data_IF_174354946178
#
_entry.id   IF_174354946178
#
_cell.length_a   1.000
_cell.length_b   1.000
_cell.length_c   1.000
_cell.angle_alpha   90.00
_cell.angle_beta   90.00
_cell.angle_gamma   90.00
#
_symmetry.space_group_name_H-M   'P 1'
#
loop_
_entity.id
_entity.type
_entity.pdbx_description
1 polymer ?
#
# COMPACT_ATOMS: atom_id res chain seq x y z
N UNK A 1 -8.79 -32.27 -1.05
CA UNK A 1 -10.00 -32.29 -1.37
C UNK A 1 -10.57 -31.62 -2.70
N UNK A 2 -11.31 -32.45 -3.39
CA UNK A 2 -12.23 -32.29 -4.21
C UNK A 2 -13.17 -30.97 -4.39
N UNK A 3 -12.78 -30.29 -5.27
CA UNK A 3 -13.91 -28.96 -5.31
C UNK A 3 -14.82 -29.04 -6.00
N UNK A 4 -15.57 -30.58 -6.00
CA UNK A 4 -16.73 -31.18 -6.67
C UNK A 4 -17.07 -31.77 -5.68
N UNK A 5 -18.65 -32.66 -5.36
CA UNK A 5 -18.93 -33.17 -3.98
C UNK A 5 -19.34 -34.41 -5.21
N UNK A 6 -19.87 -35.85 -4.66
CA UNK A 6 -20.12 -36.53 -5.51
C UNK A 6 -21.08 -36.30 -6.63
N UNK A 7 -22.30 -35.76 -6.39
CA UNK A 7 -23.19 -35.20 -7.57
C UNK A 7 -22.31 -34.60 -8.64
N UNK A 8 -21.47 -33.68 -9.05
CA UNK A 8 -20.98 -33.26 -9.72
C UNK A 8 -20.42 -31.61 -9.24
N UNK A 9 -21.41 -31.00 -8.40
CA UNK A 9 -21.64 -30.12 -8.31
C UNK A 9 -20.52 -29.13 -7.38
N UNK A 10 -19.75 -28.08 -7.94
CA UNK A 10 -19.21 -27.53 -7.60
C UNK A 10 -19.21 -26.82 -5.96
N UNK A 11 -18.33 -27.35 -4.55
CA UNK A 11 -18.41 -27.06 -3.16
C UNK A 11 -18.82 -25.59 -3.37
N UNK A 12 -19.08 -25.16 -2.54
CA UNK A 12 -19.00 -23.50 -2.30
C UNK A 12 -17.24 -23.80 -1.03
N UNK A 13 -16.20 -22.84 -1.99
CA UNK A 13 -15.07 -22.94 -0.90
C UNK A 13 -15.59 -22.11 0.25
N UNK A 14 -15.13 -23.12 1.40
CA UNK A 14 -15.12 -22.54 2.66
C UNK A 14 -14.37 -21.15 3.07
N UNK A 15 -15.24 -20.26 3.63
CA UNK A 15 -14.67 -19.33 4.20
C UNK A 15 -13.81 -19.60 5.97
N UNK A 16 -13.73 -18.06 6.52
CA UNK A 16 -12.99 -18.24 7.43
C UNK A 16 -13.49 -18.52 9.01
N UNK A 17 -14.55 -17.99 8.27
CA UNK A 17 -15.78 -18.90 9.66
C UNK A 17 -16.14 -20.08 9.99
N UNK A 18 -15.97 -21.12 8.07
CA UNK A 18 -15.69 -22.20 8.66
C UNK A 18 -14.46 -23.06 9.24
N UNK A 19 -13.70 -22.21 9.11
CA UNK A 19 -12.53 -22.88 9.72
C UNK A 19 -12.33 -22.77 11.52
N UNK A 20 -12.37 -21.39 11.34
CA UNK A 20 -12.88 -21.26 13.06
C UNK A 20 -13.29 -21.81 13.47
N UNK A 21 -15.35 -22.58 13.08
CA UNK A 21 -15.71 -23.51 14.04
C UNK A 21 -15.38 -24.93 13.91
N UNK A 22 -14.44 -25.61 12.94
CA UNK A 22 -13.83 -26.58 12.95
C UNK A 22 -12.79 -26.98 13.78
N UNK A 23 -12.08 -25.23 13.90
CA UNK A 23 -10.81 -25.37 15.07
C UNK A 23 -11.10 -25.37 16.90
N UNK A 24 -12.29 -24.92 16.82
CA UNK A 24 -13.02 -24.35 17.85
C UNK A 24 -13.61 -25.73 18.23
N UNK A 25 -14.15 -26.38 17.85
CA UNK A 25 -14.37 -27.65 17.98
C UNK A 25 -13.37 -28.97 18.64
N UNK A 26 -12.54 -29.07 18.27
CA UNK A 26 -11.13 -29.32 18.55
C UNK A 26 -10.68 -29.35 19.76
N UNK A 27 -10.00 -29.89 20.76
CA UNK A 27 -9.45 -28.95 21.91
C UNK A 27 -8.11 -29.10 21.70
N UNK A 28 -7.02 -29.80 20.50
CA UNK A 28 -6.28 -29.49 20.47
C UNK A 28 -5.65 -27.91 19.58
N UNK A 29 -7.04 -27.98 18.74
CA UNK A 29 -6.51 -26.66 17.67
C UNK A 29 -7.58 -25.44 18.17
N UNK A 30 -7.92 -25.50 18.96
CA UNK A 30 -8.72 -24.36 20.33
C UNK A 30 -8.13 -23.35 20.25
N UNK A 31 -6.85 -23.12 20.99
CA UNK A 31 -6.11 -21.95 21.06
C UNK A 31 -5.81 -21.26 19.68
N UNK A 32 -5.80 -21.74 18.44
CA UNK A 32 -5.78 -21.48 17.11
C UNK A 32 -6.92 -20.78 16.81
N UNK A 33 -8.16 -21.50 17.26
CA UNK A 33 -9.51 -20.09 16.83
C UNK A 33 -9.76 -19.54 17.66
N UNK A 34 -9.17 -19.35 18.91
CA UNK A 34 -8.52 -18.09 19.69
C UNK A 34 -8.57 -16.49 18.77
N UNK A 35 -7.14 -17.13 18.22
CA UNK A 35 -6.14 -16.08 17.57
C UNK A 35 -7.32 -15.28 16.36
N UNK A 36 -8.10 -16.67 15.67
CA UNK A 36 -8.73 -16.46 14.92
C UNK A 36 -10.05 -15.04 14.82
N UNK A 37 -10.60 -15.43 16.07
CA UNK A 37 -11.87 -15.21 16.29
C UNK A 37 -11.94 -13.87 16.28
N UNK A 38 -10.99 -12.76 15.91
CA UNK A 38 -10.91 -11.60 16.18
C UNK A 38 -10.93 -11.50 14.59
N UNK A 39 -11.38 -12.12 13.66
CA UNK A 39 -11.62 -11.81 12.16
C UNK A 39 -12.51 -12.97 11.66
N UNK A 40 -13.43 -13.30 12.37
CA UNK A 40 -14.75 -14.43 12.87
C UNK A 40 -15.77 -13.02 13.17
N UNK A 41 -15.84 -12.86 14.68
CA UNK A 41 -16.34 -12.61 16.07
C UNK A 41 -16.32 -11.15 16.10
N UNK A 42 -15.03 -10.54 15.60
CA UNK A 42 -14.68 -9.66 16.38
C UNK A 42 -14.72 -8.22 15.23
N UNK A 43 -13.84 -6.77 15.77
CA UNK A 43 -13.52 -5.82 14.90
C UNK A 43 -13.36 -6.39 13.38
N UNK A 44 -12.78 -7.08 13.30
CA UNK A 44 -12.22 -7.55 11.55
C UNK A 44 -13.25 -8.37 10.88
N UNK A 45 -14.34 -8.67 11.53
CA UNK A 45 -15.54 -10.23 10.94
C UNK A 45 -15.35 -9.64 9.40
N UNK A 46 -15.98 -8.51 9.04
CA UNK A 46 -15.84 -8.24 7.64
C UNK A 46 -15.45 -8.88 6.27
N UNK A 47 -13.86 -9.25 7.43
CA UNK A 47 -12.88 -9.78 6.54
C UNK A 47 -12.72 -11.17 6.07
N UNK A 48 -13.94 -11.77 7.31
CA UNK A 48 -14.37 -13.54 6.99
C UNK A 48 -15.15 -13.72 6.11
N UNK A 49 -15.92 -12.28 5.63
CA UNK A 49 -17.48 -12.63 4.66
C UNK A 49 -16.89 -13.09 3.29
N UNK A 50 -17.53 -13.77 2.47
CA UNK A 50 -17.29 -13.85 1.46
C UNK A 50 -17.04 -12.89 0.56
N UNK A 51 -16.12 -12.82 -0.51
CA UNK A 51 -15.91 -11.84 -1.27
C UNK A 51 -16.74 -11.63 -2.36
N UNK A 52 -17.51 -10.48 -2.41
CA UNK A 52 -18.07 -10.14 -3.19
C UNK A 52 -17.62 -8.91 -4.26
N UNK A 53 -16.04 -8.46 -4.06
CA UNK A 53 -15.37 -7.20 -4.68
C UNK A 53 -15.54 -7.46 -6.26
N UNK A 54 -16.00 -6.96 -7.24
CA UNK A 54 -15.90 -7.48 -8.31
C UNK A 54 -14.50 -6.72 -9.11
N UNK A 55 -13.72 -7.39 -9.04
CA UNK A 55 -12.37 -7.12 -9.65
C UNK A 55 -12.13 -7.35 -10.72
N UNK A 56 -12.74 -7.29 -11.89
CA UNK A 56 -12.90 -7.57 -13.16
C UNK A 56 -12.73 -6.18 -13.98
N UNK A 57 -12.47 -5.05 -13.00
CA UNK A 57 -12.18 -3.53 -13.79
C UNK A 57 -10.65 -3.73 -13.99
N UNK A 58 -10.57 -2.93 -15.50
CA UNK A 58 -8.75 -2.64 -15.39
C UNK A 58 -8.40 -1.11 -14.27
N UNK A 59 -9.56 -0.83 -13.71
CA UNK A 59 -8.78 0.22 -12.68
C UNK A 59 -9.66 -0.54 -11.23
N UNK A 60 -9.03 -0.40 -10.46
CA UNK A 60 -9.39 -0.61 -8.84
C UNK A 60 -8.75 0.44 -8.27
N UNK A 61 -9.82 0.88 -7.09
CA UNK A 61 -9.45 1.02 -5.94
C UNK A 61 -10.16 0.32 -4.64
N UNK A 62 -8.96 -0.08 -3.76
CA UNK A 62 -8.87 -0.88 -2.09
C UNK A 62 -8.98 0.68 -1.50
N UNK A 63 -10.38 1.17 -0.82
CA UNK A 63 -10.30 2.55 -0.06
C UNK A 63 -9.96 1.56 1.41
N UNK A 64 -8.87 2.03 2.27
CA UNK A 64 -8.47 1.48 3.30
C UNK A 64 -9.10 2.45 4.57
N UNK A 65 -9.58 3.59 3.92
CA UNK A 65 -10.23 5.03 5.31
C UNK A 65 -11.29 4.73 6.01
N UNK A 66 -11.89 3.61 5.84
CA UNK A 66 -12.85 3.46 7.24
C UNK A 66 -12.69 2.57 8.16
N UNK A 67 -11.35 1.72 7.75
CA UNK A 67 -10.97 1.14 8.91
C UNK A 67 -10.50 1.44 10.16
N UNK A 68 -10.67 0.59 11.43
CA UNK A 68 -9.95 1.05 12.24
C UNK A 68 -8.62 1.11 12.48
N UNK A 69 -7.81 2.20 13.51
CA UNK A 69 -6.57 1.71 13.17
C UNK A 69 -5.47 1.13 13.42
N UNK A 70 -6.10 0.10 14.25
CA UNK A 70 -5.81 -1.10 14.71
C UNK A 70 -5.45 -2.37 13.40
N UNK A 71 -6.63 -1.95 12.43
CA UNK A 71 -6.98 -3.11 11.43
C UNK A 71 -6.05 -2.39 10.20
N UNK A 72 -5.24 -1.42 9.49
CA UNK A 72 -5.15 -0.82 8.64
C UNK A 72 -4.28 -1.54 8.01
N UNK A 73 -3.18 -2.12 9.21
CA UNK A 73 -1.91 -2.80 8.45
C UNK A 73 -2.50 -3.94 7.62
N UNK A 74 -3.25 -5.10 8.86
CA UNK A 74 -3.90 -5.99 8.06
C UNK A 74 -4.24 -5.91 6.33
N UNK A 75 -5.33 -4.87 6.54
CA UNK A 75 -6.26 -4.41 5.01
C UNK A 75 -4.85 -4.07 4.38
N UNK A 76 -4.00 -3.13 4.41
CA UNK A 76 -3.27 -2.98 3.92
C UNK A 76 -2.37 -4.20 2.97
N UNK A 77 -2.12 -5.47 3.73
CA UNK A 77 -1.60 -6.44 3.41
C UNK A 77 -2.86 -6.79 2.66
N UNK A 78 -3.99 -7.04 3.07
CA UNK A 78 -4.87 -7.82 2.12
C UNK A 78 -4.40 -7.09 1.15
N UNK A 79 -4.93 -6.08 0.98
CA UNK A 79 -5.01 -5.26 -0.11
C UNK A 79 -3.75 -5.53 -1.22
N UNK A 80 -2.50 -5.34 -0.49
CA UNK A 80 -1.44 -5.34 -1.81
C UNK A 80 -1.02 -6.68 -2.13
N UNK A 81 -1.58 -7.75 -1.63
CA UNK A 81 -1.60 -9.23 -1.59
C UNK A 81 -2.73 -9.61 -2.84
N UNK A 82 -4.04 -8.85 -2.79
CA UNK A 82 -5.01 -9.43 -4.11
C UNK A 82 -4.39 -8.14 -5.10
N UNK A 83 -3.49 -6.98 -5.21
CA UNK A 83 -3.82 -6.81 -6.06
C UNK A 83 -2.37 -7.11 -6.80
N UNK A 84 -1.01 -7.84 -6.25
CA UNK A 84 -0.57 -8.63 -6.93
C UNK A 84 -0.65 -9.97 -7.17
N UNK A 85 -2.01 -10.37 -6.53
CA UNK A 85 -2.39 -11.74 -7.21
C UNK A 85 -2.80 -11.36 -8.66
N UNK A 86 -3.68 -10.35 -8.59
CA UNK A 86 -4.24 -9.95 -9.88
C UNK A 86 -3.36 -9.14 -11.13
N UNK A 87 -1.88 -8.98 -10.63
CA UNK A 87 -0.64 -8.50 -11.92
C UNK A 87 -0.44 -10.26 -11.77
N UNK A 88 0.05 -10.86 -11.39
CA UNK A 88 0.45 -11.97 -11.15
C UNK A 88 -0.18 -13.18 -12.26
N UNK A 89 -1.53 -13.31 -12.68
CA UNK A 89 -2.57 -13.78 -13.16
C UNK A 89 -2.70 -13.22 -14.53
N UNK A 90 -2.36 -11.72 -14.43
CA UNK A 90 -2.63 -10.85 -15.78
C UNK A 90 -1.72 -11.27 -16.73
N UNK A 91 -2.00 -11.62 -18.05
CA UNK A 91 -0.99 -12.55 -18.85
C UNK A 91 -1.42 -11.06 -20.16
N UNK A 92 -0.55 -10.99 -20.72
CA UNK A 92 -0.22 -9.90 -22.23
C UNK A 92 -0.67 -8.44 -21.31
N UNK A 93 -0.96 -7.45 -20.49
CA UNK A 93 -1.51 -6.51 -20.12
C UNK A 93 -0.36 -5.21 -18.94
N UNK A 94 0.17 -4.69 -19.63
CA UNK A 94 0.57 -3.50 -18.66
C UNK A 94 0.02 -3.26 -17.28
N UNK A 95 0.82 -3.65 -15.95
CA UNK A 95 -0.10 -3.59 -14.91
C UNK A 95 0.82 -2.31 -13.87
N UNK A 96 -0.10 -1.35 -12.91
CA UNK A 96 0.32 -0.85 -12.31
C UNK A 96 -0.12 -1.21 -10.78
N UNK A 97 0.87 -1.12 -9.69
CA UNK A 97 0.07 -1.25 -8.65
C UNK A 97 0.40 0.20 -7.94
N UNK A 98 -0.67 0.99 -7.15
CA UNK A 98 -0.23 2.33 -6.49
C UNK A 98 -0.57 2.25 -5.22
N UNK A 99 0.55 2.06 -4.28
CA UNK A 99 0.51 1.81 -2.69
C UNK A 99 0.82 3.04 -2.40
N UNK A 100 -0.29 3.66 -1.49
CA UNK A 100 0.18 4.70 -0.27
C UNK A 100 0.53 4.34 0.75
N UNK A 101 0.84 5.01 1.88
CA UNK A 101 1.41 4.88 2.81
C UNK A 101 1.68 3.56 3.42
N UNK A 102 2.62 2.83 2.34
CA UNK A 102 3.17 1.59 2.53
C UNK A 102 3.85 0.99 3.32
N UNK A 103 4.83 2.48 4.32
CA UNK A 103 5.41 1.92 5.37
C UNK A 103 4.67 1.58 6.40
N UNK A 104 3.29 1.36 6.57
CA UNK A 104 2.45 0.63 7.21
C UNK A 104 2.84 -0.39 7.64
N UNK A 105 3.28 -1.41 6.63
CA UNK A 105 3.07 -2.54 6.37
C UNK A 105 5.46 -2.78 6.52
N UNK A 106 5.92 -2.14 6.77
CA UNK A 106 7.58 -2.06 7.08
C UNK A 106 8.31 -1.29 7.79
N UNK A 107 7.54 -0.46 8.21
CA UNK A 107 7.94 0.30 10.10
C UNK A 107 7.72 -0.26 10.98
N UNK A 108 7.98 0.26 12.03
CA UNK A 108 8.61 -0.11 13.29
C UNK A 108 7.70 -1.31 14.21
N UNK A 109 6.44 -1.13 13.79
CA UNK A 109 5.26 -2.27 14.09
C UNK A 109 4.98 -3.15 13.41
N UNK A 110 5.04 -3.04 12.39
CA UNK A 110 4.96 -3.51 10.61
C UNK A 110 5.72 -5.53 11.36
N UNK A 111 4.77 -6.27 10.86
CA UNK A 111 5.08 -7.80 10.98
C UNK A 111 6.10 -7.62 9.98
N UNK A 112 7.41 -8.47 10.39
CA UNK A 112 8.69 -8.66 9.33
C UNK A 112 8.25 -9.67 8.40
N UNK A 113 6.93 -10.91 8.24
CA UNK A 113 6.53 -11.44 7.11
C UNK A 113 5.58 -11.03 6.12
N UNK A 114 4.92 -9.46 6.67
CA UNK A 114 4.48 -8.35 5.93
C UNK A 114 5.13 -7.86 4.97
N UNK A 115 6.59 -7.37 5.57
CA UNK A 115 7.48 -6.28 5.10
C UNK A 115 8.39 -7.17 4.08
N UNK A 116 8.59 -8.46 4.12
CA UNK A 116 9.60 -9.57 3.25
C UNK A 116 8.62 -9.87 2.12
N UNK A 117 7.03 -9.73 2.47
CA UNK A 117 5.89 -9.98 1.45
C UNK A 117 6.32 -8.31 0.32
N UNK A 118 6.35 -7.57 1.31
CA UNK A 118 6.27 -5.98 -0.07
C UNK A 118 7.72 -6.19 -0.46
N UNK A 119 8.57 -6.15 -0.12
CA UNK A 119 10.14 -6.17 -0.49
C UNK A 119 10.34 -7.07 -1.46
N UNK A 120 9.81 -8.54 -1.82
CA UNK A 120 9.51 -9.67 -2.80
C UNK A 120 8.61 -8.74 -3.96
N UNK A 121 7.66 -8.17 -3.42
CA UNK A 121 6.62 -7.88 -4.48
C UNK A 121 7.39 -6.99 -5.31
N UNK A 122 7.85 -6.21 -4.85
CA UNK A 122 8.54 -4.69 -5.70
C UNK A 122 9.70 -5.23 -5.87
N UNK A 123 10.36 -6.63 -5.60
CA UNK A 123 11.45 -7.48 -6.67
C UNK A 123 11.07 -7.76 -8.08
N UNK A 124 10.02 -8.18 -7.82
CA UNK A 124 9.71 -9.05 -8.90
C UNK A 124 8.49 -8.95 -9.91
N UNK A 125 7.77 -7.75 -8.94
CA UNK A 125 6.58 -7.22 -10.17
C UNK A 125 7.13 -6.31 -11.66
N UNK A 126 8.43 -6.32 -11.53
CA UNK A 126 8.86 -5.53 -12.97
C UNK A 126 8.62 -6.62 -13.94
N UNK A 127 9.13 -7.96 -13.73
CA UNK A 127 9.63 -9.47 -14.46
C UNK A 127 8.34 -9.99 -14.64
N UNK A 128 6.93 -9.42 -14.14
CA UNK A 128 5.30 -9.82 -14.43
C UNK A 128 4.64 -8.42 -15.56
N UNK A 129 6.04 -7.53 -15.61
CA UNK A 129 4.67 -6.77 -16.75
C UNK A 129 4.23 -5.63 -15.82
N UNK A 130 4.64 -5.77 -14.46
CA UNK A 130 3.77 -4.62 -13.34
C UNK A 130 4.99 -3.70 -13.36
N UNK A 131 4.16 -2.69 -12.49
CA UNK A 131 4.80 -1.36 -12.27
C UNK A 131 4.44 -1.24 -11.04
N UNK A 132 5.23 -1.21 -9.68
CA UNK A 132 4.73 -0.66 -8.42
C UNK A 132 5.47 0.61 -8.12
N UNK A 133 4.32 1.85 -7.76
CA UNK A 133 4.62 3.04 -7.05
C UNK A 133 4.17 3.19 -5.79
N UNK A 134 5.00 3.48 -5.11
CA UNK A 134 4.76 3.29 -3.05
C UNK A 134 4.96 4.47 -2.54
N UNK A 135 3.88 5.01 -1.96
CA UNK A 135 4.59 6.61 -1.37
C UNK A 135 4.56 6.22 0.39
N UNK A 136 5.21 7.41 1.02
CA UNK A 136 5.43 7.36 1.97
C UNK A 136 5.67 8.66 2.25
N UNK A 137 4.78 8.72 3.81
CA UNK A 137 5.57 10.87 4.43
C UNK A 137 6.23 10.14 5.33
N UNK A 138 7.09 9.18 6.08
CA UNK A 138 7.70 8.85 7.01
C UNK A 138 8.65 8.56 6.63
N UNK A 139 9.91 9.04 6.37
CA UNK A 139 11.01 8.05 5.81
C UNK A 139 11.65 7.76 7.23
N UNK A 140 11.70 7.79 8.68
CA UNK A 140 11.92 7.51 10.27
C UNK A 140 11.19 6.20 9.83
N UNK A 141 10.49 5.77 9.68
CA UNK A 141 9.32 4.69 9.87
C UNK A 141 9.89 3.80 8.86
N UNK A 142 9.74 4.22 7.72
CA UNK A 142 10.61 3.58 6.24
C UNK A 142 11.76 2.78 6.81
N UNK A 143 12.54 3.17 7.56
CA UNK A 143 13.75 2.85 8.26
C UNK A 143 14.17 1.95 9.42
N UNK A 144 12.53 1.76 10.13
CA UNK A 144 13.07 1.63 11.55
C UNK A 144 13.00 -0.15 11.67
N UNK A 145 12.20 -0.60 10.83
CA UNK A 145 12.16 -2.43 11.18
C UNK A 145 13.44 -2.99 10.72
N UNK A 146 13.86 -3.81 11.68
CA UNK A 146 15.41 -4.28 11.64
C UNK A 146 16.60 -3.79 10.75
N UNK A 147 16.54 -2.79 11.44
CA UNK A 147 17.70 -1.92 11.21
C UNK A 147 17.36 -0.89 10.23
N UNK A 148 16.78 -0.93 9.21
CA UNK A 148 16.37 -0.35 8.32
C UNK A 148 16.47 -1.69 6.77
N UNK A 149 16.65 -2.65 6.51
CA UNK A 149 16.79 -3.46 6.06
C UNK A 149 15.99 -3.16 5.20
N UNK A 150 14.50 -3.64 5.05
CA UNK A 150 13.39 -3.89 4.71
C UNK A 150 13.33 -2.74 3.50
N UNK A 151 13.03 -1.26 4.38
CA UNK A 151 13.23 -0.05 4.02
C UNK A 151 14.17 0.53 2.61
N UNK A 152 15.30 -0.22 3.28
CA UNK A 152 16.48 0.09 2.11
C UNK A 152 16.39 -1.06 1.05
N UNK A 153 15.73 -1.74 0.99
CA UNK A 153 15.74 -3.42 0.03
C UNK A 153 14.56 -2.45 -1.05
N UNK A 154 13.54 -1.69 -0.48
CA UNK A 154 12.53 -1.18 -1.79
C UNK A 154 12.97 0.11 -2.37
N UNK A 155 13.86 0.85 -0.91
CA UNK A 155 14.76 2.00 -2.18
C UNK A 155 15.40 1.34 -3.33
N UNK A 156 16.65 0.45 -2.86
CA UNK A 156 17.33 0.12 -4.15
C UNK A 156 16.61 -0.96 -5.27
N UNK A 157 15.29 -1.22 -4.92
CA UNK A 157 14.64 -1.74 -5.75
C UNK A 157 14.25 -0.56 -6.65
N UNK A 158 13.62 0.58 -6.29
CA UNK A 158 13.02 1.37 -7.00
C UNK A 158 13.77 2.62 -7.68
N UNK A 159 13.81 2.25 -8.99
CA UNK A 159 14.88 3.21 -10.02
C UNK A 159 14.50 4.39 -10.07
N UNK A 160 13.82 4.43 -10.06
CA UNK A 160 12.49 5.94 -10.09
C UNK A 160 12.36 6.60 -8.65
N UNK A 161 12.88 7.51 -7.76
CA UNK A 161 12.50 8.09 -6.79
C UNK A 161 11.99 9.39 -7.01
N UNK A 162 11.16 10.17 -6.62
CA UNK A 162 10.17 11.66 -6.44
C UNK A 162 10.48 12.05 -5.24
N UNK A 163 11.70 12.87 -4.75
CA UNK A 163 11.59 13.45 -3.32
C UNK A 163 10.75 14.92 -3.23
N UNK A 164 9.98 14.46 -2.70
CA UNK A 164 8.94 16.21 -2.55
C UNK A 164 9.71 16.66 -0.79
N UNK A 165 8.74 18.52 -0.82
CA UNK A 165 9.52 18.63 0.47
C UNK A 165 9.22 17.70 1.13
N UNK A 166 10.14 17.88 2.13
CA UNK A 166 10.35 17.45 3.80
C UNK A 166 11.01 18.33 4.69
N UNK A 167 11.22 17.69 6.10
CA UNK A 167 11.83 18.44 6.73
C UNK A 167 13.21 18.00 6.69
N UNK A 168 14.42 19.04 7.13
CA UNK A 168 15.94 18.92 7.04
C UNK A 168 16.50 17.47 7.95
N UNK A 169 15.88 17.05 8.73
CA UNK A 169 16.46 16.05 9.41
C UNK A 169 15.54 14.48 8.30
N UNK A 170 14.81 14.78 7.98
CA UNK A 170 14.36 13.57 6.92
C UNK A 170 15.01 13.24 5.49
N UNK A 171 15.69 14.89 5.11
CA UNK A 171 16.38 15.17 4.00
C UNK A 171 17.70 14.58 4.21
N UNK A 172 18.01 14.69 5.64
CA UNK A 172 19.11 14.30 5.86
C UNK A 172 19.32 13.04 5.92
N UNK A 173 18.54 12.10 6.15
CA UNK A 173 18.31 10.42 6.79
C UNK A 173 18.54 9.87 4.98
N UNK A 174 18.06 10.74 3.96
CA UNK A 174 17.87 9.83 2.10
C UNK A 174 19.59 10.40 1.88
N UNK A 175 19.64 11.74 2.29
CA UNK A 175 21.41 11.82 1.76
C UNK A 175 22.06 11.37 1.38
N UNK A 176 23.12 9.86 2.33
CA UNK A 176 23.55 9.15 1.84
C UNK A 176 22.98 7.98 1.20
N UNK A 177 21.78 7.70 1.36
CA UNK A 177 21.13 6.29 0.78
C UNK A 177 21.05 7.07 -0.89
N UNK A 178 20.42 8.30 -1.16
CA UNK A 178 20.49 8.93 -2.72
C UNK A 178 21.28 9.62 -2.97
N UNK A 179 22.91 9.63 -2.45
CA UNK A 179 24.12 10.40 -2.93
C UNK A 179 23.34 11.69 -2.85
N UNK A 180 22.73 12.54 -2.27
CA UNK A 180 22.16 13.89 -2.58
C UNK A 180 23.48 14.76 -2.19
N UNK A 181 23.85 15.78 -3.09
CA UNK A 181 24.72 16.62 -2.48
C UNK A 181 23.98 17.78 -1.39
N UNK A 182 24.98 18.40 -0.42
CA UNK A 182 24.07 19.26 0.48
C UNK A 182 23.42 20.64 -0.06
N UNK A 183 23.80 20.99 -1.59
CA UNK A 183 23.19 21.92 -2.01
C UNK A 183 21.06 21.61 -2.31
N UNK A 184 21.77 19.83 -2.97
CA UNK A 184 20.24 19.72 -3.39
C UNK A 184 19.62 18.91 -1.63
N UNK A 185 19.95 18.80 -0.61
CA UNK A 185 19.03 18.74 0.47
C UNK A 185 18.37 19.75 0.85
N UNK A 186 19.45 21.19 1.02
CA UNK A 186 18.90 22.46 1.12
C UNK A 186 17.42 22.84 -0.07
N UNK A 187 17.49 22.30 -1.25
CA UNK A 187 16.50 22.82 -2.11
C UNK A 187 15.16 21.66 -1.83
N UNK A 188 15.59 20.56 -0.97
CA UNK A 188 14.29 19.70 -0.95
C UNK A 188 13.32 20.89 0.61
N UNK A 189 14.50 20.82 1.33
CA UNK A 189 13.68 21.91 2.17
C UNK A 189 13.17 22.71 1.96
N UNK A 190 13.13 23.30 1.04
CA UNK A 190 12.85 24.57 0.31
C UNK A 190 11.33 24.41 -0.87
N UNK A 191 11.80 23.24 -1.40
CA UNK A 191 10.29 22.75 -2.26
C UNK A 191 9.03 23.09 -2.05
N UNK A 192 7.74 24.08 -2.77
CA UNK A 192 6.50 24.30 -2.63
C UNK A 192 5.69 23.02 -2.82
N UNK A 193 4.52 22.71 -2.94
CA UNK A 193 3.84 22.41 -3.15
C UNK A 193 3.96 21.98 -5.16
N UNK A 194 3.99 20.64 -5.26
CA UNK A 194 4.55 20.39 -6.69
C UNK A 194 5.36 20.69 -7.06
N UNK A 195 6.64 20.83 -5.98
CA UNK A 195 7.80 20.97 -6.40
C UNK A 195 8.60 19.45 -6.00
N UNK A 196 10.18 19.09 -6.71
CA UNK A 196 10.51 17.90 -6.35
C UNK A 196 11.72 17.84 -6.95
N UNK A 197 12.60 16.73 -5.98
CA UNK A 197 13.55 15.98 -6.87
C UNK A 197 13.56 14.91 -8.10
N UNK A 198 13.47 14.99 -9.31
CA UNK A 198 13.70 13.66 -9.81
C UNK A 198 14.81 12.77 -9.23
N UNK A 199 14.86 11.58 -9.37
CA UNK A 199 16.13 11.06 -8.91
C UNK A 199 16.16 9.62 -10.24
N UNK A 200 16.82 9.48 -10.79
CA UNK A 200 16.61 8.10 -11.59
C UNK A 200 18.31 7.93 -12.19
N UNK A 201 18.23 7.15 -11.40
CA UNK A 201 19.93 6.29 -11.36
C UNK A 201 20.73 7.63 -10.27
N UNK A 202 21.94 7.92 -11.14
CA UNK A 202 22.89 8.70 -10.59
C UNK A 202 22.47 10.44 -10.86
N UNK A 203 21.24 10.72 -11.93
CA UNK A 203 20.58 11.65 -12.52
C UNK A 203 19.83 12.57 -11.22
N UNK A 204 19.93 13.94 -10.75
CA UNK A 204 18.62 14.39 -10.31
C UNK A 204 18.62 15.48 -11.01
N UNK A 205 17.01 15.74 -10.70
CA UNK A 205 16.72 16.70 -11.33
C UNK A 205 15.60 17.72 -10.74
N UNK A 206 15.66 18.71 -10.77
CA UNK A 206 14.41 19.50 -9.93
C UNK A 206 13.34 19.59 -10.78
N UNK A 207 12.16 19.25 -10.82
CA UNK A 207 10.57 19.13 -11.14
C UNK A 207 9.42 20.22 -10.95
N UNK A 208 8.77 20.63 -11.23
CA UNK A 208 7.76 21.21 -11.16
C UNK A 208 6.44 20.48 -11.91
N UNK A 209 5.58 20.11 -11.28
CA UNK A 209 4.27 19.76 -11.56
C UNK A 209 3.45 20.92 -11.73
N UNK A 210 2.78 20.84 -12.83
CA UNK A 210 1.61 21.62 -12.98
C UNK A 210 0.27 21.18 -13.43
N UNK A 211 -0.87 21.29 -13.14
CA UNK A 211 -1.76 20.69 -13.29
C UNK A 211 -2.63 21.93 -13.88
N UNK A 212 -3.61 20.89 -14.67
CA UNK A 212 -4.75 21.76 -15.74
C UNK A 212 -5.73 21.85 -14.82
N UNK A 213 -6.95 23.15 -14.35
CA UNK A 213 -7.74 23.16 -13.68
C UNK A 213 -8.67 22.25 -13.85
N UNK A 214 -8.84 20.89 -15.04
CA UNK A 214 -9.68 19.91 -14.76
C UNK A 214 -9.42 18.61 -13.97
N UNK A 215 -7.67 18.56 -14.27
CA UNK A 215 -6.70 17.66 -13.28
C UNK A 215 -6.86 18.26 -11.48
N UNK A 216 -7.04 19.45 -11.74
CA UNK A 216 -6.83 19.93 -10.21
C UNK A 216 -7.87 20.00 -9.40
N UNK A 217 -9.12 20.36 -10.45
CA UNK A 217 -10.62 19.61 -9.64
C UNK A 217 -10.74 18.30 -9.21
N UNK A 218 -10.26 17.19 -9.97
CA UNK A 218 -9.75 16.05 -9.70
C UNK A 218 -9.59 15.54 -8.57
N UNK A 219 -8.45 15.99 -8.72
CA UNK A 219 -7.25 15.25 -7.39
C UNK A 219 -7.22 16.05 -6.11
N UNK A 220 -7.96 17.47 -6.23
CA UNK A 220 -8.00 18.64 -4.87
C UNK A 220 -8.14 17.85 -3.59
N UNK A 221 -7.37 17.95 -2.84
CA UNK A 221 -8.06 17.45 -1.31
C UNK A 221 -8.34 18.65 -0.24
N UNK A 222 -8.56 19.86 -0.97
CA UNK A 222 -8.37 21.34 -0.15
C UNK A 222 -9.86 21.23 0.61
N UNK A 223 -9.56 21.46 1.84
CA UNK A 223 -11.39 21.46 2.35
C UNK A 223 -12.02 22.81 1.89
N UNK A 224 -11.67 23.32 1.31
CA UNK A 224 -12.37 25.06 1.07
C UNK A 224 -12.80 24.67 -0.38
N UNK A 225 -12.44 23.61 -1.46
CA UNK A 225 -12.62 23.30 -2.64
C UNK A 225 -13.65 22.21 -2.55
N UNK A 226 -13.21 21.93 -1.72
CA UNK A 226 -14.21 20.30 -1.22
C UNK A 226 -15.43 20.46 -0.85
N UNK A 227 -15.43 22.07 -0.10
CA UNK A 227 -17.18 22.27 0.19
C UNK A 227 -17.67 23.00 -0.92
N UNK A 228 -16.79 24.15 -1.65
CA UNK A 228 -17.33 24.88 -3.11
C UNK A 228 -17.90 23.80 -3.72
N UNK A 229 -17.36 22.51 -3.77
CA UNK A 229 -18.13 21.23 -4.52
C UNK A 229 -19.54 20.71 -4.25
N UNK A 230 -19.84 20.55 -2.97
CA UNK A 230 -20.59 20.04 -1.79
C UNK A 230 -21.63 20.72 -1.83
N UNK A 231 -21.79 22.55 -2.03
CA UNK A 231 -22.45 23.45 -1.54
C UNK A 231 -22.73 24.06 -2.94
N UNK A 232 -22.06 24.53 -3.94
CA UNK A 232 -22.28 24.63 -5.02
C UNK A 232 -22.00 26.54 -4.68
N UNK A 233 -21.45 27.16 -3.12
CA UNK A 233 -21.48 27.98 -2.71
C UNK A 233 -20.02 28.64 -2.55
N UNK A 234 -19.83 29.41 -3.46
CA UNK A 234 -18.29 30.40 -3.46
C UNK A 234 -18.43 31.53 -2.11
N UNK A 235 -17.76 31.43 -0.85
CA UNK A 235 -18.04 31.95 0.85
C UNK A 235 -17.47 32.91 0.13
N UNK A 236 -17.57 34.26 -0.32
CA UNK A 236 -17.53 35.72 -0.96
C UNK A 236 -15.95 35.88 0.73
#
# INVERSE_FOLDING_TARGET
STIVDEDGKFRTMPILSDWYEVLYQDPDTRHLAVVLSRYVTGSAAAMASRNDIELNNKYIVLDLSGMPDDMIADGTFWATSIAYDLIMNCEDELSALLADELWSLVGATANPQAAGFVLEMVKTIRGLGGIAVTSTQGMQDLFSLEGGSYGKGILDSSRIKLVMQMEEQEARLIQDKLNLSEDEVRQITRFRRGEGLLCIGYNHVPIAFHTTPKEYEAITTSPTDLRVKRTGQIDE
#
